data_IF_236211798071
#
_entry.id   IF_236211798071
#
_cell.length_a   1.000
_cell.length_b   1.000
_cell.length_c   1.000
_cell.angle_alpha   90.00
_cell.angle_beta   90.00
_cell.angle_gamma   90.00
#
_symmetry.space_group_name_H-M   'P 1'
#
loop_
_entity.id
_entity.type
_entity.pdbx_description
1 polymer ?
#
# COMPACT_ATOMS: atom_id res chain seq x y z
N UNK A 1 11.58 4.29 -10.43
CA UNK A 1 10.57 4.54 -11.62
C UNK A 1 9.53 5.71 -10.82
N UNK A 2 8.94 6.72 -11.37
CA UNK A 2 7.31 7.66 -10.81
C UNK A 2 6.38 6.93 -11.72
N UNK A 3 5.14 7.03 -11.05
CA UNK A 3 4.05 6.38 -11.68
C UNK A 3 2.51 7.65 -11.24
N UNK A 4 1.62 7.61 -12.23
CA UNK A 4 0.72 8.75 -11.44
C UNK A 4 -0.20 8.37 -10.34
N UNK A 5 -0.46 8.70 -9.33
CA UNK A 5 -1.14 7.85 -8.34
C UNK A 5 -2.85 8.71 -7.88
N UNK A 6 -3.85 8.10 -8.36
CA UNK A 6 -4.67 8.47 -8.77
C UNK A 6 -4.75 9.01 -10.62
N UNK A 7 -6.34 10.04 -10.00
CA UNK A 7 -5.96 11.61 -10.80
C UNK A 7 -5.45 12.62 -10.20
N UNK A 8 -4.55 12.84 -9.13
CA UNK A 8 -4.49 13.46 -8.68
C UNK A 8 -3.79 14.51 -8.82
N UNK A 9 -2.81 14.27 -10.11
CA UNK A 9 -1.21 14.83 -11.04
C UNK A 9 0.07 14.51 -10.20
N UNK A 10 -0.25 14.01 -8.95
CA UNK A 10 1.02 13.90 -7.97
C UNK A 10 1.88 12.56 -8.79
N UNK A 11 3.39 12.69 -8.88
CA UNK A 11 3.64 11.04 -9.00
C UNK A 11 4.43 11.14 -8.14
N UNK A 12 4.07 9.80 -7.87
CA UNK A 12 4.90 8.94 -6.53
C UNK A 12 5.57 7.65 -7.06
N UNK A 13 6.38 7.46 -6.37
CA UNK A 13 7.21 5.99 -6.72
C UNK A 13 6.28 4.49 -6.78
N UNK A 14 7.09 3.84 -7.22
CA UNK A 14 6.02 2.64 -7.64
C UNK A 14 6.27 1.64 -6.66
N UNK A 15 7.37 1.55 -5.87
CA UNK A 15 7.47 1.03 -4.60
C UNK A 15 7.10 2.36 -3.60
N UNK A 16 6.17 2.07 -2.30
CA UNK A 16 6.25 3.13 -1.14
C UNK A 16 6.93 2.45 0.14
N UNK A 17 7.25 3.00 0.81
CA UNK A 17 7.87 2.39 2.21
C UNK A 17 6.90 2.45 3.08
N UNK A 18 6.12 1.22 3.86
CA UNK A 18 4.99 1.42 5.09
C UNK A 18 5.93 1.44 6.24
N UNK A 19 5.92 2.60 7.05
CA UNK A 19 6.58 2.75 7.78
C UNK A 19 5.56 1.92 9.42
N UNK A 20 4.66 0.94 9.30
CA UNK A 20 4.24 0.58 10.59
C UNK A 20 5.03 0.41 11.39
N UNK A 21 6.80 -0.77 11.31
CA UNK A 21 7.31 -1.01 12.41
C UNK A 21 8.63 0.08 12.62
N UNK A 22 8.10 1.15 12.24
CA UNK A 22 9.05 2.17 12.76
C UNK A 22 9.54 2.63 13.94
N UNK A 23 8.81 2.61 14.58
CA UNK A 23 8.38 2.91 15.94
C UNK A 23 8.85 2.11 16.68
N UNK A 24 9.99 0.99 16.32
CA UNK A 24 10.92 -0.33 17.08
C UNK A 24 12.17 -0.03 17.24
N UNK A 25 12.25 1.26 15.98
CA UNK A 25 13.97 1.65 15.74
C UNK A 25 14.21 3.01 16.44
N UNK A 26 15.71 2.69 16.39
CA UNK A 26 15.87 4.07 17.09
C UNK A 26 16.60 4.84 15.97
N UNK A 27 16.56 6.58 16.57
CA UNK A 27 16.04 7.73 15.61
C UNK A 27 17.56 7.15 13.98
N UNK A 28 18.80 6.75 14.49
CA UNK A 28 19.76 6.95 13.72
C UNK A 28 19.14 5.62 13.09
N UNK A 29 18.22 4.56 13.46
CA UNK A 29 18.62 3.52 12.32
C UNK A 29 17.03 4.15 11.31
N UNK A 30 16.15 4.64 11.93
CA UNK A 30 15.12 4.91 11.16
C UNK A 30 16.03 5.98 10.00
N UNK A 31 17.23 7.17 10.46
CA UNK A 31 17.52 7.41 8.93
C UNK A 31 18.39 6.94 7.92
N UNK A 32 18.40 6.00 8.45
CA UNK A 32 19.09 4.61 7.47
C UNK A 32 18.60 4.45 6.96
N UNK A 33 17.03 3.87 7.06
CA UNK A 33 16.05 3.45 6.40
C UNK A 33 15.79 4.54 5.53
N UNK A 34 15.11 5.85 5.73
CA UNK A 34 14.82 7.11 5.17
C UNK A 34 15.79 7.20 4.35
N UNK A 35 16.98 7.56 4.45
CA UNK A 35 18.07 7.84 3.30
C UNK A 35 17.89 6.51 2.29
N UNK A 36 17.93 5.26 2.74
CA UNK A 36 17.88 4.33 1.93
C UNK A 36 16.91 4.59 0.65
N UNK A 37 15.72 4.65 1.35
CA UNK A 37 14.32 4.60 0.44
C UNK A 37 14.78 6.10 -0.32
N UNK A 38 15.10 6.80 0.14
CA UNK A 38 15.18 8.18 -0.74
C UNK A 38 16.16 7.73 -1.66
N UNK A 39 17.82 7.34 -1.70
CA UNK A 39 18.53 7.34 -2.72
C UNK A 39 18.01 6.54 -3.98
N UNK A 40 17.50 5.00 -3.05
CA UNK A 40 16.88 4.25 -4.15
C UNK A 40 15.19 4.65 -4.98
N UNK A 41 15.16 5.92 -4.74
CA UNK A 41 14.04 6.57 -5.87
C UNK A 41 12.88 6.51 -4.91
N UNK A 42 12.54 5.86 -4.03
CA UNK A 42 11.10 6.04 -2.89
C UNK A 42 10.95 7.17 -2.33
N UNK A 43 10.33 7.49 -2.77
CA UNK A 43 9.51 8.75 -2.39
C UNK A 43 8.50 8.96 -1.39
N UNK A 44 7.54 7.38 -1.41
CA UNK A 44 5.94 7.75 -0.52
C UNK A 44 5.95 7.06 0.62
N UNK A 45 5.62 6.85 1.40
CA UNK A 45 5.51 7.14 2.76
C UNK A 45 4.46 7.04 3.34
N UNK A 46 4.37 5.50 3.93
CA UNK A 46 2.52 5.26 4.28
C UNK A 46 2.83 4.73 5.96
N UNK A 47 1.73 5.97 6.87
CA UNK A 47 1.97 5.68 7.87
C UNK A 47 0.40 5.33 7.99
N UNK A 48 -0.18 5.47 9.33
CA UNK A 48 -0.97 5.28 10.06
C UNK A 48 -1.16 6.12 11.40
N UNK A 49 -2.16 6.56 12.32
CA UNK A 49 -1.98 7.27 13.61
C UNK A 49 -2.01 5.94 14.44
N UNK A 50 -2.16 4.74 13.97
CA UNK A 50 -2.54 3.28 15.02
C UNK A 50 -0.95 3.02 15.18
N UNK A 51 0.40 3.47 14.17
CA UNK A 51 1.49 2.31 14.61
C UNK A 51 2.17 2.87 15.24
N UNK A 52 2.44 2.21 15.99
CA UNK A 52 3.54 2.12 17.29
C UNK A 52 2.49 2.88 18.07
N UNK A 53 1.05 3.38 18.14
CA UNK A 53 0.33 4.58 19.26
C UNK A 53 0.64 5.68 18.47
N UNK A 54 1.31 5.81 17.47
CA UNK A 54 1.93 7.39 16.61
C UNK A 54 3.08 7.51 16.78
N UNK A 55 4.18 6.58 17.35
CA UNK A 55 5.36 6.80 17.71
C UNK A 55 5.64 6.75 16.37
N UNK A 56 5.56 5.52 15.39
CA UNK A 56 5.99 5.83 13.96
C UNK A 56 5.75 7.00 13.02
N UNK A 57 4.75 8.11 13.22
CA UNK A 57 5.05 9.04 12.66
C UNK A 57 6.14 10.36 13.54
N UNK A 58 5.83 9.52 14.91
CA UNK A 58 7.25 10.79 15.43
C UNK A 58 8.63 10.63 14.87
N UNK A 59 8.76 8.87 14.70
CA UNK A 59 10.24 8.63 14.77
C UNK A 59 10.43 8.68 13.10
N UNK A 60 9.60 8.80 12.57
CA UNK A 60 10.00 9.31 10.70
C UNK A 60 10.21 11.01 10.74
N UNK A 61 9.77 11.48 11.51
CA UNK A 61 9.66 13.31 11.20
C UNK A 61 11.18 13.52 11.90
N UNK A 62 11.43 12.69 12.98
CA UNK A 62 12.53 12.98 13.92
C UNK A 62 13.89 12.65 12.64
N UNK A 63 13.66 11.30 11.69
CA UNK A 63 14.61 11.31 10.74
C UNK A 63 14.20 12.14 9.70
N UNK A 64 13.64 12.91 8.92
CA UNK A 64 13.29 13.80 7.96
C UNK A 64 14.48 14.88 8.74
N UNK A 65 14.17 15.24 9.93
CA UNK A 65 14.84 16.67 10.14
C UNK A 65 16.04 16.45 10.42
N UNK A 66 16.37 15.57 11.07
CA UNK A 66 17.95 14.97 11.08
C UNK A 66 18.95 15.19 10.09
N UNK A 67 17.97 14.48 8.97
CA UNK A 67 18.81 14.49 7.39
C UNK A 67 18.63 15.30 6.90
N UNK A 68 17.87 16.76 7.10
CA UNK A 68 17.65 17.98 6.39
C UNK A 68 16.51 17.90 5.02
N UNK A 69 15.59 16.93 4.79
CA UNK A 69 15.22 16.34 4.18
C UNK A 69 13.45 17.27 3.86
N UNK A 70 13.48 17.87 2.89
CA UNK A 70 12.35 19.08 2.90
C UNK A 70 11.37 18.33 2.84
N UNK A 71 9.54 18.83 3.01
CA UNK A 71 8.61 18.38 3.18
C UNK A 71 8.28 18.13 1.82
N UNK A 72 8.26 18.92 0.95
CA UNK A 72 8.14 18.50 -0.35
C UNK A 72 8.55 17.53 -1.37
N UNK A 73 10.17 17.09 -0.86
CA UNK A 73 11.04 15.85 -1.21
C UNK A 73 10.45 14.78 -1.36
N UNK A 74 9.27 14.30 -0.20
CA UNK A 74 8.59 13.09 0.34
C UNK A 74 7.21 13.65 0.22
N UNK A 75 6.31 12.24 -0.18
CA UNK A 75 4.88 12.19 -0.55
C UNK A 75 4.60 11.47 0.97
N UNK A 76 3.72 11.95 1.89
CA UNK A 76 3.13 11.81 3.21
C UNK A 76 2.02 11.12 2.73
N UNK A 77 1.49 10.08 3.00
CA UNK A 77 0.23 8.99 3.46
C UNK A 77 0.24 8.88 4.73
N UNK A 78 -1.06 8.97 5.33
CA UNK A 78 -1.48 8.33 6.71
C UNK A 78 -2.71 8.07 6.68
N UNK A 79 -3.34 6.90 7.84
CA UNK A 79 -4.36 6.31 7.56
C UNK A 79 -4.97 6.56 8.73
N UNK A 80 -6.52 6.71 9.48
CA UNK A 80 -7.22 6.63 10.26
C UNK A 80 -8.65 6.01 10.29
N UNK A 81 -9.11 5.50 11.19
CA UNK A 81 -10.55 4.88 11.62
C UNK A 81 -10.41 3.80 11.98
N UNK A 82 -8.88 3.18 12.53
CA UNK A 82 -9.06 2.26 13.40
C UNK A 82 -9.17 2.76 14.90
N UNK A 83 -9.78 1.90 15.80
CA UNK A 83 -10.06 2.37 16.92
C UNK A 83 -9.65 1.28 17.89
N UNK A 84 -9.44 1.21 18.92
CA UNK A 84 -9.23 -0.05 20.24
C UNK A 84 -10.81 -0.91 20.52
N UNK A 85 -11.03 -1.82 19.76
CA UNK A 85 -11.72 -2.97 19.31
C UNK A 85 -13.53 -2.25 18.51
N UNK A 86 -12.76 -1.30 18.15
CA UNK A 86 -14.31 -0.36 16.61
C UNK A 86 -13.52 -0.03 15.59
N UNK A 87 -14.38 0.06 14.63
CA UNK A 87 -14.28 1.16 13.72
C UNK A 87 -14.87 2.28 14.15
N UNK A 88 -14.01 3.94 13.47
CA UNK A 88 -14.91 4.91 13.70
C UNK A 88 -14.51 5.94 12.28
N UNK A 89 -15.87 6.28 11.94
CA UNK A 89 -15.69 7.04 10.33
C UNK A 89 -16.46 8.43 10.59
N UNK A 90 -16.82 8.64 11.84
CA UNK A 90 -17.18 9.85 12.39
C UNK A 90 -16.72 11.05 11.72
N UNK A 91 -17.22 11.84 11.22
CA UNK A 91 -16.82 13.45 10.92
C UNK A 91 -15.80 13.77 12.48
N UNK A 92 -16.03 14.13 13.50
CA UNK A 92 -15.70 14.77 14.28
C UNK A 92 -13.94 13.60 15.07
N UNK A 93 -14.14 12.38 14.46
CA UNK A 93 -13.16 11.55 14.83
C UNK A 93 -11.70 11.55 13.77
N UNK A 94 -12.07 11.79 12.25
CA UNK A 94 -11.72 11.45 10.98
C UNK A 94 -10.61 13.20 11.42
N UNK A 95 -11.67 14.22 11.88
CA UNK A 95 -10.80 15.36 11.76
C UNK A 95 -9.63 15.65 13.23
N UNK A 96 -10.20 14.83 14.37
CA UNK A 96 -9.36 14.79 15.34
C UNK A 96 -7.55 14.01 14.90
N UNK A 97 -8.69 12.96 14.19
CA UNK A 97 -6.89 12.32 13.57
C UNK A 97 -6.07 13.07 12.89
N UNK A 98 -6.68 13.67 12.01
CA UNK A 98 -5.68 14.43 11.27
C UNK A 98 -4.85 15.28 11.87
N UNK A 99 -5.48 16.16 12.85
CA UNK A 99 -4.76 17.34 13.67
C UNK A 99 -3.82 16.34 14.32
N UNK A 100 -4.11 15.57 14.83
CA UNK A 100 -2.92 14.16 15.59
C UNK A 100 -1.82 13.46 14.76
N UNK A 101 -1.88 13.70 13.62
CA UNK A 101 -1.61 13.03 12.70
C UNK A 101 0.09 14.07 12.67
N UNK A 102 -0.97 15.04 11.78
CA UNK A 102 -0.15 16.61 11.87
C UNK A 102 0.77 16.96 12.55
N UNK A 103 0.72 16.94 13.63
CA UNK A 103 0.90 16.89 14.94
C UNK A 103 2.61 16.21 15.40
N UNK A 104 2.18 14.99 15.21
CA UNK A 104 3.14 13.74 15.21
C UNK A 104 4.34 13.96 14.06
N UNK A 105 3.70 14.23 13.00
CA UNK A 105 4.71 14.22 11.88
C UNK A 105 5.30 15.93 11.88
N UNK A 106 4.83 16.90 12.56
CA UNK A 106 5.40 17.76 12.44
C UNK A 106 5.23 18.62 10.99
N UNK A 107 4.29 18.64 10.32
CA UNK A 107 3.43 19.11 9.05
C UNK A 107 2.42 20.13 8.90
N UNK A 108 2.08 20.57 7.99
CA UNK A 108 0.80 21.17 7.61
C UNK A 108 -0.28 20.75 7.02
N UNK A 109 0.48 19.48 5.87
CA UNK A 109 -0.33 18.70 5.46
C UNK A 109 -0.30 17.52 5.29
N UNK A 110 -1.25 16.34 4.59
CA UNK A 110 -1.18 15.25 3.92
C UNK A 110 -1.20 15.41 2.76
N UNK A 111 -0.56 14.33 2.13
CA UNK A 111 -0.37 14.34 0.16
C UNK A 111 -1.40 13.68 0.62
N UNK A 112 -1.79 12.48 1.33
CA UNK A 112 -2.81 11.74 0.95
C UNK A 112 -3.52 10.72 2.33
N UNK A 113 -4.86 11.40 2.48
CA UNK A 113 -5.53 10.23 3.52
C UNK A 113 -6.23 9.56 3.47
N UNK A 114 -6.31 8.48 3.93
CA UNK A 114 -6.84 7.49 3.60
C UNK A 114 -7.41 6.57 5.20
N UNK A 115 -8.68 6.50 4.72
CA UNK A 115 -9.98 5.34 5.72
C UNK A 115 -9.09 3.50 5.77
N UNK A 116 -8.80 3.40 6.61
CA UNK A 116 -7.84 2.71 6.94
C UNK A 116 -8.60 0.84 6.64
N UNK A 117 -9.68 1.09 7.68
CA UNK A 117 -10.71 -0.16 6.98
C UNK A 117 -12.07 0.12 7.09
N UNK A 118 -13.00 -0.59 6.57
CA UNK A 118 -14.23 -0.50 6.57
C UNK A 118 -14.92 -0.49 7.56
N UNK A 119 -15.56 0.72 8.16
CA UNK A 119 -16.72 0.93 9.31
C UNK A 119 -18.07 0.53 8.81
N UNK A 120 -18.76 -0.65 9.88
CA UNK A 120 -19.71 -0.81 9.41
C UNK A 120 -20.72 0.23 9.47
N UNK A 121 -20.75 1.05 10.37
CA UNK A 121 -21.58 2.37 11.46
C UNK A 121 -21.19 3.47 10.67
N UNK A 122 -20.82 3.70 9.12
CA UNK A 122 -20.07 5.13 9.04
C UNK A 122 -21.63 5.38 8.10
N UNK A 123 -21.41 6.92 8.66
CA UNK A 123 -22.37 7.97 7.35
C UNK A 123 -21.54 8.10 6.14
N UNK A 124 -21.76 8.46 4.98
CA UNK A 124 -21.08 8.95 3.43
C UNK A 124 -20.77 10.53 4.00
N UNK A 125 -22.13 10.78 4.20
CA UNK A 125 -22.18 12.51 4.38
C UNK A 125 -21.48 13.14 5.54
N UNK A 126 -20.96 11.81 6.46
CA UNK A 126 -20.08 12.51 7.53
C UNK A 126 -18.73 12.85 6.98
N UNK A 127 -18.59 11.46 6.71
CA UNK A 127 -16.92 11.06 5.84
C UNK A 127 -16.98 12.45 4.90
N UNK A 128 -17.00 12.41 4.13
CA UNK A 128 -17.22 13.47 2.62
C UNK A 128 -17.60 14.96 3.16
N UNK A 129 -18.51 14.86 4.34
CA UNK A 129 -17.99 16.78 5.03
C UNK A 129 -16.84 16.79 5.79
N UNK A 130 -16.21 16.01 6.18
CA UNK A 130 -15.19 16.01 7.10
C UNK A 130 -13.34 16.12 5.70
N UNK A 131 -13.44 15.43 4.76
CA UNK A 131 -13.07 15.92 3.44
C UNK A 131 -12.96 16.99 2.89
N UNK A 132 -14.20 17.40 3.08
CA UNK A 132 -14.21 19.21 2.60
C UNK A 132 -13.59 20.03 3.25
N UNK A 133 -14.03 19.75 4.76
CA UNK A 133 -13.35 20.84 5.78
C UNK A 133 -11.82 20.35 5.85
N UNK A 134 -10.87 19.34 5.52
CA UNK A 134 -9.83 19.48 5.69
C UNK A 134 -9.11 20.00 4.15
N UNK A 135 -9.66 19.96 2.95
CA UNK A 135 -9.12 20.03 1.83
C UNK A 135 -9.36 21.77 1.80
N UNK A 136 -10.49 22.43 2.15
CA UNK A 136 -10.61 23.77 2.79
C UNK A 136 -9.49 24.40 3.76
N UNK A 137 -9.07 23.48 4.65
CA UNK A 137 -8.03 24.19 5.34
C UNK A 137 -7.03 23.54 4.88
N UNK A 138 -6.74 23.17 3.51
CA UNK A 138 -5.09 22.26 3.50
C UNK A 138 -4.63 21.82 4.00
N UNK A 139 -4.80 21.05 4.89
CA UNK A 139 -4.57 19.98 6.01
C UNK A 139 -4.41 18.67 5.37
N UNK A 140 -5.45 17.99 3.89
CA UNK A 140 -5.10 17.02 3.20
C UNK A 140 -5.31 17.85 1.42
N UNK A 141 -4.81 16.88 1.16
CA UNK A 141 -4.66 17.03 -0.67
C UNK A 141 -5.61 15.85 -1.12
N UNK A 142 -5.78 14.75 -1.21
CA UNK A 142 -6.18 13.52 -1.57
C UNK A 142 -6.44 12.71 -0.57
N UNK A 143 -7.82 11.93 -1.46
CA UNK A 143 -8.05 11.00 0.09
C UNK A 143 -8.23 9.73 -0.51
N UNK A 144 -8.11 8.63 -0.30
CA UNK A 144 -8.35 7.07 -0.33
C UNK A 144 -8.70 6.32 0.26
N UNK A 145 -9.08 4.99 0.61
CA UNK A 145 -9.55 4.08 1.24
C UNK A 145 -8.15 2.96 1.10
N UNK A 146 -8.62 1.93 2.45
CA UNK A 146 -8.03 0.27 2.56
C UNK A 146 -8.93 -0.27 2.81
N UNK A 147 -8.88 -2.08 2.19
CA UNK A 147 -9.81 -2.89 2.18
C UNK A 147 -11.29 -2.41 1.90
N UNK A 148 -11.23 -1.79 1.14
CA UNK A 148 -13.11 -1.56 0.74
C UNK A 148 -13.02 -2.22 -0.86
N UNK A 149 -14.48 -3.12 -0.53
CA UNK A 149 -14.60 -3.51 -1.85
C UNK A 149 -15.51 -2.55 -2.65
N UNK A 150 -15.98 -2.92 -3.88
CA UNK A 150 -16.17 -2.14 -5.37
C UNK A 150 -17.81 -1.45 -4.88
N UNK A 151 -18.58 -1.84 -4.44
CA UNK A 151 -19.64 -1.01 -3.46
C UNK A 151 -19.50 -0.15 -3.01
N UNK A 152 -18.69 -0.06 -2.10
CA UNK A 152 -18.30 0.83 -0.56
C UNK A 152 -17.68 2.02 -1.23
N UNK A 153 -16.65 1.71 -2.09
CA UNK A 153 -16.15 2.60 -3.06
C UNK A 153 -16.87 3.61 -3.62
N UNK A 154 -17.67 2.84 -4.65
CA UNK A 154 -19.05 3.80 -5.16
C UNK A 154 -20.24 4.61 -4.75
N UNK A 155 -20.64 4.21 -3.46
CA UNK A 155 -21.28 4.27 -2.38
C UNK A 155 -20.22 5.76 -1.87
N UNK A 156 -18.93 5.51 -1.43
CA UNK A 156 -18.71 6.60 -0.56
C UNK A 156 -18.10 7.86 -1.92
N UNK A 157 -17.55 7.40 -3.09
CA UNK A 157 -17.97 8.31 -4.59
C UNK A 157 -19.05 9.20 -4.95
N UNK A 158 -20.18 8.63 -4.58
CA UNK A 158 -21.65 9.66 -4.67
C UNK A 158 -21.46 10.45 -3.60
N UNK A 159 -20.85 10.66 -2.90
CA UNK A 159 -20.81 11.53 -1.85
C UNK A 159 -19.79 12.79 -2.18
N UNK A 160 -18.93 12.31 -3.03
CA UNK A 160 -17.27 12.88 -3.26
C UNK A 160 -17.51 13.96 -4.09
N UNK A 161 -16.74 15.23 -3.90
CA UNK A 161 -16.94 16.57 -5.22
C UNK A 161 -14.93 15.96 -5.87
N UNK A 162 -14.53 15.08 -5.47
CA UNK A 162 -13.12 14.73 -6.03
C UNK A 162 -13.29 13.05 -6.04
N UNK A 163 -12.32 12.39 -7.03
CA UNK A 163 -12.26 11.15 -7.41
C UNK A 163 -11.38 10.80 -6.17
N UNK A 164 -11.63 9.16 -5.72
CA UNK A 164 -10.72 8.77 -4.79
C UNK A 164 -9.73 8.40 -5.34
N UNK A 165 -8.55 8.60 -5.03
CA UNK A 165 -7.08 8.68 -5.70
C UNK A 165 -6.29 6.89 -5.51
N UNK A 166 -6.78 5.96 -4.09
CA UNK A 166 -5.83 5.00 -3.90
C UNK A 166 -7.13 4.28 -3.15
N UNK A 167 -6.81 2.82 -3.39
CA UNK A 167 -7.28 2.04 -2.32
C UNK A 167 -6.46 0.94 -2.03
N UNK A 168 -5.86 0.81 -0.81
CA UNK A 168 -4.94 -0.01 -0.09
C UNK A 168 -5.19 -1.47 0.10
N UNK A 169 -4.78 -2.45 -1.08
CA UNK A 169 -5.38 -3.86 -0.70
C UNK A 169 -4.46 -4.82 -0.56
N UNK A 170 -4.20 -5.90 0.00
CA UNK A 170 -3.77 -7.08 0.49
C UNK A 170 -3.72 -7.03 -1.04
N UNK A 171 -1.52 -7.72 -1.19
CA UNK A 171 -1.74 -8.69 -2.57
C UNK A 171 -0.47 -9.01 -2.45
N UNK A 172 0.13 -10.32 -2.69
CA UNK A 172 1.17 -11.04 -3.08
C UNK A 172 0.49 -12.18 -3.61
N UNK A 173 1.75 -12.96 -4.16
CA UNK A 173 1.95 -13.93 -5.29
C UNK A 173 0.94 -15.23 -4.22
N UNK A 174 1.18 -14.96 -3.04
CA UNK A 174 0.44 -16.57 -1.91
C UNK A 174 -1.40 -16.18 -1.62
N UNK A 175 -1.43 -14.48 -1.84
CA UNK A 175 -2.49 -13.95 -2.14
C UNK A 175 -2.81 -13.11 -2.90
N UNK A 176 -3.97 -13.10 -3.76
CA UNK A 176 -4.06 -12.31 -5.07
C UNK A 176 -5.39 -12.94 -5.44
N UNK A 177 -6.67 -12.90 -4.10
CA UNK A 177 -7.89 -13.10 -4.86
C UNK A 177 -8.54 -12.38 -5.54
N UNK A 178 -8.00 -11.05 -5.50
CA UNK A 178 -8.76 -9.73 -6.84
C UNK A 178 -7.96 -10.55 -7.78
N UNK A 179 -6.94 -11.14 -8.56
CA UNK A 179 -6.29 -11.86 -9.80
C UNK A 179 -7.48 -13.20 -10.20
N UNK A 180 -7.73 -13.91 -8.94
CA UNK A 180 -8.16 -15.12 -9.22
C UNK A 180 -9.58 -15.31 -9.55
N UNK A 181 -10.03 -14.26 -8.75
CA UNK A 181 -11.84 -14.03 -9.32
C UNK A 181 -11.70 -13.58 -10.89
N UNK A 182 -11.14 -12.68 -11.32
CA UNK A 182 -11.33 -12.69 -12.81
C UNK A 182 -10.55 -13.12 -13.83
N UNK A 183 -9.99 -14.44 -13.13
CA UNK A 183 -9.42 -15.83 -14.25
C UNK A 183 -10.19 -16.77 -14.03
N UNK A 184 -10.94 -16.95 -13.19
CA UNK A 184 -11.55 -18.19 -12.99
C UNK A 184 -13.62 -17.85 -12.70
N UNK A 185 -13.59 -17.20 -13.82
CA UNK A 185 -14.93 -16.36 -14.30
C UNK A 185 -15.60 -17.89 -14.64
N UNK A 186 -16.92 -17.46 -13.77
CA UNK A 186 -18.23 -18.64 -13.84
C UNK A 186 -17.67 -19.99 -13.44
N UNK A 187 -16.71 -20.23 -13.09
CA UNK A 187 -16.45 -21.74 -11.97
C UNK A 187 -16.92 -21.37 -11.20
N UNK A 188 -16.40 -23.04 -10.68
CA UNK A 188 -16.79 -23.87 -9.14
C UNK A 188 -16.21 -23.42 -8.43
N UNK A 189 -14.82 -23.79 -8.95
CA UNK A 189 -13.65 -23.32 -8.39
C UNK A 189 -13.42 -22.67 -7.03
N UNK A 190 -12.53 -22.16 -5.77
CA UNK A 190 -12.52 -21.62 -4.85
C UNK A 190 -12.53 -20.35 -5.56
N UNK A 191 -11.19 -20.28 -6.19
CA UNK A 191 -10.62 -18.73 -6.48
C UNK A 191 -11.73 -17.94 -7.48
N UNK A 192 -12.85 -18.56 -7.77
CA UNK A 192 -13.98 -18.26 -8.75
C UNK A 192 -14.77 -17.15 -7.85
N UNK A 193 -14.59 -17.49 -6.54
CA UNK A 193 -15.62 -16.61 -5.40
C UNK A 193 -14.97 -15.03 -5.51
N UNK A 194 -15.88 -14.29 -6.41
CA UNK A 194 -15.24 -12.91 -6.14
C UNK A 194 -16.02 -11.90 -4.58
N UNK A 195 -14.77 -11.71 -4.02
CA UNK A 195 -15.72 -11.06 -2.46
C UNK A 195 -15.41 -9.20 -2.79
N UNK A 196 -14.81 -9.03 -3.85
CA UNK A 196 -14.46 -7.33 -3.61
C UNK A 196 -14.97 -6.74 -4.56
N UNK A 197 -15.59 -7.65 -6.20
CA UNK A 197 -16.81 -7.08 -6.82
C UNK A 197 -16.08 -6.57 -7.91
N UNK A 198 -15.21 -7.40 -8.38
CA UNK A 198 -13.88 -6.99 -9.30
C UNK A 198 -13.56 -5.99 -9.03
N UNK A 199 -12.73 -5.33 -8.38
CA UNK A 199 -12.22 -4.17 -7.26
C UNK A 199 -10.65 -3.62 -8.52
N UNK A 200 -10.12 -4.60 -9.09
CA UNK A 200 -9.22 -4.44 -9.91
C UNK A 200 -9.39 -3.56 -11.40
N UNK A 201 -10.40 -4.04 -11.99
CA UNK A 201 -10.93 -3.48 -13.36
C UNK A 201 -11.73 -2.33 -12.56
N UNK A 202 -12.41 -2.24 -11.59
CA UNK A 202 -13.19 -0.94 -11.08
C UNK A 202 -11.88 -0.19 -11.02
N UNK A 203 -11.09 -0.33 -10.15
CA UNK A 203 -10.00 0.37 -10.22
C UNK A 203 -9.51 0.97 -11.36
N UNK A 204 -9.35 0.21 -12.17
CA UNK A 204 -8.34 0.54 -13.84
C UNK A 204 -9.99 1.71 -14.47
N UNK A 205 -10.98 1.48 -14.20
CA UNK A 205 -11.99 2.15 -14.80
C UNK A 205 -12.03 3.41 -14.43
N UNK A 206 -11.98 4.09 -12.74
CA UNK A 206 -11.72 4.44 -12.28
C UNK A 206 -10.42 5.53 -12.12
N UNK A 207 -9.37 4.57 -12.68
CA UNK A 207 -8.12 5.64 -12.73
C UNK A 207 -7.43 5.58 -11.16
N UNK A 208 -8.16 4.71 -10.19
CA UNK A 208 -7.73 4.57 -8.58
C UNK A 208 -6.31 3.86 -8.42
N UNK A 209 -5.50 4.22 -7.98
CA UNK A 209 -4.07 2.89 -7.87
C UNK A 209 -4.49 2.34 -6.58
N UNK A 210 -4.44 1.12 -7.27
CA UNK A 210 -4.11 0.08 -5.54
C UNK A 210 -2.71 -0.03 -5.21
N UNK A 211 -2.66 0.21 -4.08
CA UNK A 211 -1.55 -0.21 -2.92
C UNK A 211 -1.79 -1.29 -2.52
N UNK A 212 -0.68 -2.21 -2.76
CA UNK A 212 -0.68 -3.61 -2.25
C UNK A 212 0.43 -3.67 -1.13
N UNK A 213 -0.70 -3.75 0.09
CA UNK A 213 0.18 -4.22 1.26
C UNK A 213 0.11 -5.82 1.59
N UNK A 214 1.62 -5.79 2.46
CA UNK A 214 2.01 -7.49 2.62
C UNK A 214 2.42 -8.19 1.76
N UNK A 215 3.58 -7.61 0.69
CA UNK A 215 3.87 -8.13 -0.75
C UNK A 215 4.21 -9.42 -0.15
N UNK A 216 4.94 -9.85 1.08
CA UNK A 216 6.00 -11.20 1.19
C UNK A 216 4.73 -11.65 2.25
N UNK A 217 3.38 -11.99 2.80
CA UNK A 217 3.26 -12.81 3.75
C UNK A 217 1.91 -13.30 2.93
N UNK A 218 1.87 -14.23 3.53
CA UNK A 218 0.76 -15.21 3.80
C UNK A 218 -0.18 -14.72 3.98
N UNK A 219 -0.47 -14.36 5.72
CA UNK A 219 -1.49 -13.63 6.17
C UNK A 219 -0.66 -12.56 7.05
N UNK A 220 -1.38 -11.83 7.88
CA UNK A 220 -0.77 -11.21 8.93
C UNK A 220 -0.31 -12.35 10.33
N UNK A 221 -1.10 -13.47 10.73
CA UNK A 221 -0.68 -14.40 11.45
C UNK A 221 -0.05 -15.47 10.97
N UNK A 222 0.42 -15.64 9.66
CA UNK A 222 1.07 -16.95 8.99
C UNK A 222 2.55 -16.67 8.89
N UNK A 223 3.01 -15.11 8.57
CA UNK A 223 4.01 -14.51 8.42
C UNK A 223 4.82 -14.60 7.23
N UNK A 224 6.37 -15.09 6.72
CA UNK A 224 6.40 -14.78 5.41
C UNK A 224 6.48 -16.36 4.42
N UNK A 225 5.82 -16.12 2.88
CA UNK A 225 6.41 -17.18 2.23
C UNK A 225 7.62 -17.76 1.97
N UNK A 226 8.23 -16.52 1.77
CA UNK A 226 9.64 -16.75 1.40
C UNK A 226 10.66 -17.13 2.30
N UNK A 227 11.20 -18.11 1.97
CA UNK A 227 12.26 -19.11 2.41
C UNK A 227 11.31 -20.02 3.91
N UNK A 228 9.73 -20.15 3.03
CA UNK A 228 9.11 -21.05 3.80
C UNK A 228 9.00 -22.05 3.51
N UNK A 229 8.95 -23.66 4.07
CA UNK A 229 9.28 -24.84 3.03
C UNK A 229 7.78 -25.40 2.53
N UNK A 230 6.94 -24.75 3.14
CA UNK A 230 5.91 -25.12 2.45
C UNK A 230 5.30 -24.61 1.30
N UNK A 231 6.15 -23.37 0.72
CA UNK A 231 5.97 -22.80 -0.26
C UNK A 231 7.32 -23.30 -1.45
N UNK A 232 7.80 -24.36 -1.10
CA UNK A 232 9.27 -24.50 -1.82
C UNK A 232 8.58 -24.75 -3.59
N UNK A 233 8.54 -24.76 -3.93
CA UNK A 233 8.21 -24.78 -5.55
C UNK A 233 8.26 -23.09 -5.96
N UNK A 234 7.45 -22.18 -5.41
CA UNK A 234 7.12 -21.38 -5.46
C UNK A 234 8.63 -20.71 -4.90
N UNK A 235 9.15 -20.59 -4.15
CA UNK A 235 10.80 -20.07 -3.89
C UNK A 235 11.55 -20.56 -4.68
N UNK A 236 11.92 -21.92 -5.27
CA UNK A 236 12.93 -22.74 -6.22
C UNK A 236 12.31 -21.77 -7.57
N UNK A 237 11.37 -21.80 -7.42
CA UNK A 237 11.03 -21.25 -8.87
C UNK A 237 11.60 -19.12 -9.04
N UNK A 238 11.30 -18.28 -7.80
CA UNK A 238 12.21 -17.30 -7.31
C UNK A 238 12.95 -16.92 -7.70
N UNK A 239 13.76 -17.65 -7.03
CA UNK A 239 14.99 -17.90 -6.98
C UNK A 239 16.27 -18.30 -8.26
N UNK A 240 15.47 -19.00 -9.16
CA UNK A 240 15.85 -19.19 -10.45
C UNK A 240 15.32 -17.69 -11.07
N UNK A 241 14.12 -16.99 -11.31
CA UNK A 241 14.11 -16.26 -11.91
C UNK A 241 15.27 -15.05 -11.51
N UNK A 242 15.66 -14.57 -9.89
CA UNK A 242 16.36 -13.75 -9.14
C UNK A 242 18.16 -14.28 -9.68
N UNK A 243 18.28 -15.44 -9.84
CA UNK A 243 19.68 -16.08 -10.58
C UNK A 243 19.84 -15.33 -12.33
N UNK A 244 18.53 -15.27 -12.80
CA UNK A 244 18.61 -15.36 -14.32
C UNK A 244 18.36 -13.91 -14.53
N UNK A 245 17.95 -12.97 -13.70
CA UNK A 245 17.70 -11.31 -14.05
C UNK A 245 18.98 -10.52 -12.92
N UNK A 246 20.00 -11.43 -12.29
CA UNK A 246 20.81 -10.89 -11.37
C UNK A 246 20.38 -9.94 -10.77
N UNK A 247 19.36 -10.34 -9.95
CA UNK A 247 18.23 -9.73 -8.74
C UNK A 247 18.22 -10.26 -7.66
N UNK A 248 17.66 -9.94 -6.29
CA UNK A 248 17.50 -10.51 -5.60
C UNK A 248 16.13 -11.09 -5.34
N UNK A 249 15.68 -12.61 -4.61
CA UNK A 249 14.40 -12.65 -5.12
C UNK A 249 13.32 -11.39 -4.23
N UNK A 250 13.48 -10.99 -3.50
CA UNK A 250 12.52 -9.66 -2.93
C UNK A 250 12.05 -9.06 -4.18
N UNK A 251 13.23 -8.52 -4.95
CA UNK A 251 12.80 -7.52 -6.08
C UNK A 251 12.23 -8.56 -6.98
N UNK A 252 12.10 -9.79 -7.28
CA UNK A 252 11.06 -10.56 -8.03
C UNK A 252 9.63 -11.12 -7.37
N UNK A 253 9.28 -11.18 -6.31
CA UNK A 253 8.15 -10.44 -5.72
C UNK A 253 7.26 -9.05 -6.03
N UNK A 254 8.68 -8.25 -5.93
CA UNK A 254 8.00 -6.75 -6.25
C UNK A 254 7.63 -6.68 -7.52
N UNK A 255 8.59 -7.14 -8.72
CA UNK A 255 8.40 -7.15 -10.14
C UNK A 255 7.33 -7.97 -10.28
N UNK A 256 6.85 -8.85 -9.97
CA UNK A 256 5.29 -9.10 -10.00
C UNK A 256 4.57 -9.07 -10.12
N UNK A 257 4.50 -8.28 -9.08
CA UNK A 257 2.74 -6.82 -9.09
C UNK A 257 3.46 -5.60 -9.28
N UNK A 258 4.47 -5.60 -9.95
CA UNK A 258 4.26 -4.03 -10.37
C UNK A 258 4.56 -4.50 -11.92
N UNK A 259 4.65 -5.90 -12.59
CA UNK A 259 4.10 -6.30 -13.82
C UNK A 259 2.76 -5.96 -14.18
N UNK A 260 1.97 -6.08 -13.27
CA UNK A 260 0.28 -5.96 -13.79
C UNK A 260 -0.12 -4.89 -13.99
N UNK A 261 -1.00 -4.38 -15.43
CA UNK A 261 -1.10 -3.42 -16.18
C UNK A 261 -2.07 -2.73 -15.35
N UNK A 262 -2.71 -2.62 -13.95
CA UNK A 262 -3.02 -2.00 -13.41
C UNK A 262 -2.52 -1.13 -12.72
N UNK A 263 -1.01 -1.20 -12.99
CA UNK A 263 0.03 -0.21 -11.88
C UNK A 263 -0.03 -0.28 -10.73
N UNK A 264 0.11 -1.16 -10.48
CA UNK A 264 -0.24 -1.55 -8.88
C UNK A 264 1.27 -0.73 -8.19
N UNK A 265 1.25 -0.09 -6.72
CA UNK A 265 2.10 0.76 -6.41
C UNK A 265 1.75 -0.84 -4.95
N UNK A 266 3.69 -0.77 -4.91
CA UNK A 266 3.54 -2.03 -3.57
C UNK A 266 4.55 -0.95 -2.52
N UNK A 267 3.34 -1.20 -1.62
CA UNK A 267 3.65 -1.05 -0.13
C UNK A 267 4.62 -1.89 0.78
N UNK A 268 5.88 -1.96 0.67
CA UNK A 268 6.81 -2.65 1.62
C UNK A 268 7.09 -2.05 3.25
N UNK A 269 7.30 -2.90 3.72
CA UNK A 269 7.20 -2.64 5.13
C UNK A 269 8.98 -3.49 5.95
N UNK A 270 9.86 -3.05 4.94
CA UNK A 270 11.23 -3.15 5.94
C UNK A 270 11.54 -2.46 6.13
N UNK A 271 12.31 -2.52 7.12
CA UNK A 271 12.94 -1.51 8.05
C UNK A 271 14.55 -2.19 7.95
N UNK A 272 14.86 -2.48 7.36
CA UNK A 272 16.01 -2.81 6.75
C UNK A 272 17.09 -1.94 5.26
N UNK A 273 17.80 -1.37 5.67
CA UNK A 273 18.59 -0.50 4.44
C UNK A 273 18.85 -1.19 3.22
N UNK A 274 19.63 -2.62 3.36
CA UNK A 274 20.24 -3.22 2.49
C UNK A 274 18.96 -4.15 1.97
N UNK A 275 17.88 -4.72 2.75
CA UNK A 275 16.38 -5.19 2.09
C UNK A 275 15.89 -3.95 1.15
N UNK A 276 15.44 -2.82 1.64
CA UNK A 276 15.17 -1.83 0.68
C UNK A 276 15.90 -1.73 -0.72
N UNK A 277 17.28 -1.24 -0.57
CA UNK A 277 17.78 -1.61 -1.98
C UNK A 277 17.41 -2.56 -2.66
N UNK A 278 17.70 -4.08 -2.19
CA UNK A 278 17.50 -4.89 -2.89
C UNK A 278 16.15 -4.64 -3.59
N UNK A 279 15.11 -4.88 -2.98
CA UNK A 279 13.85 -4.61 -2.96
C UNK A 279 13.57 -3.72 -4.20
N UNK A 280 14.50 -2.78 -4.15
CA UNK A 280 14.33 -1.35 -5.55
C UNK A 280 14.89 -1.39 -6.73
N UNK A 281 15.35 -3.30 -7.01
CA UNK A 281 16.15 -3.32 -7.94
C UNK A 281 14.71 -4.24 -8.64
N UNK A 282 14.01 -4.57 -8.49
CA UNK A 282 12.57 -4.77 -9.17
C UNK A 282 11.98 -3.63 -10.09
N UNK A 283 12.89 -2.42 -9.93
CA UNK A 283 11.97 -1.34 -10.99
C UNK A 283 13.19 -1.42 -12.29
N UNK A 284 14.10 -2.76 -12.39
CA UNK A 284 15.51 -2.84 -13.47
C UNK A 284 14.23 -3.89 -14.46
N UNK A 285 13.28 -4.53 -14.00
CA UNK A 285 13.59 -5.94 -14.50
C UNK A 285 11.50 -5.65 -14.82
N UNK A 286 11.51 -7.07 -16.49
CA UNK A 286 10.15 -7.15 -16.53
C UNK A 286 9.84 -8.25 -16.99
N UNK A 287 9.14 -9.05 -15.50
CA UNK A 287 8.82 -10.50 -15.83
C UNK A 287 8.04 -10.80 -16.80
N UNK A 288 8.32 -11.86 -17.75
CA UNK A 288 7.75 -12.05 -19.41
C UNK A 288 6.48 -12.25 -18.93
N UNK A 289 5.18 -12.64 -19.52
CA UNK A 289 4.19 -13.09 -19.38
C UNK A 289 3.95 -14.97 -18.70
N UNK A 290 5.06 -15.38 -19.22
CA UNK A 290 4.77 -16.77 -18.80
C UNK A 290 5.48 -17.18 -17.53
N UNK A 291 6.64 -16.29 -16.92
CA UNK A 291 7.14 -16.14 -15.93
C UNK A 291 6.40 -15.44 -14.63
N UNK A 292 5.25 -14.83 -15.32
CA UNK A 292 4.27 -13.67 -14.10
C UNK A 292 3.60 -14.95 -14.17
N UNK A 293 2.67 -15.98 -14.41
CA UNK A 293 1.96 -16.90 -14.32
C UNK A 293 2.51 -18.16 -13.88
N UNK A 294 4.06 -18.18 -14.02
CA UNK A 294 4.76 -19.39 -13.67
C UNK A 294 4.87 -19.44 -11.90
N UNK A 295 5.03 -18.03 -11.52
CA UNK A 295 5.13 -17.62 -10.28
C UNK A 295 3.58 -17.68 -9.60
N UNK A 296 2.47 -17.09 -10.30
CA UNK A 296 0.82 -17.41 -9.84
C UNK A 296 0.93 -19.01 -9.59
N UNK A 297 1.13 -19.30 -10.49
CA UNK A 297 0.64 -21.06 -10.29
C UNK A 297 1.72 -21.74 -9.50
N UNK A 298 2.32 -21.43 -9.16
CA UNK A 298 3.28 -22.06 -7.85
C UNK A 298 3.24 -21.36 -6.93
N UNK A 299 2.43 -20.44 -6.28
CA UNK A 299 1.71 -19.98 -5.73
C UNK A 299 0.33 -20.98 -4.88
N UNK A 300 0.22 -21.50 -5.64
CA UNK A 300 -1.23 -22.51 -5.36
C UNK A 300 -2.57 -22.02 -6.19
N UNK A 301 -2.38 -21.87 -7.39
CA UNK A 301 -3.36 -20.84 -7.91
C UNK A 301 -3.60 -21.77 -9.05
N UNK A 302 -4.51 -21.53 -9.39
CA UNK A 302 -5.23 -22.29 -10.85
C UNK A 302 -5.15 -21.45 -12.05
N UNK A 303 -4.94 -22.33 -13.12
CA UNK A 303 -5.31 -21.63 -14.28
C UNK A 303 -6.36 -22.80 -14.81
N UNK A 304 -7.20 -22.19 -15.55
CA UNK A 304 -8.47 -22.56 -16.04
C UNK A 304 -8.05 -23.57 -17.39
#
# INVERSE_FOLDING_TARGET
MLQDIGQTGVKGSRIALGAMRMNALEVKEAEKVVSASLENGINFFDHADIYGGGESEKRFHSALKNLNIKREDVILQSKCGIRKGFFDFSKAHILASVDGILERLETEYLDFLVLHRPDALWEPEEVAEAFRQLKTAGKVRHYGVSNQNRSQMEFLQSYLDEPLAVNQLQLSPVHAPMISSGLEVNMTTPGANDRDGGIIDYCRLNKVTIQAWSPFQIDLSKGLFLGNPDYKELNDTITRLAEKYGVSDEAIIVAWILRHPAKIQTVVGSMNPDRIKRIAEAEKIELTRPEWYEIYTKAGHSLP
#
